data_IF_261359291336
#
_entry.id   IF_261359291336
#
_cell.length_a   1.000
_cell.length_b   1.000
_cell.length_c   1.000
_cell.angle_alpha   90.00
_cell.angle_beta   90.00
_cell.angle_gamma   90.00
#
_symmetry.space_group_name_H-M   'P 1'
#
loop_
_entity.id
_entity.type
_entity.pdbx_description
1 polymer ?
#
# COMPACT_ATOMS: atom_id res chain seq x y z
N UNK A 1 -33.44 3.77 0.69
CA UNK A 1 -32.15 2.81 -0.08
C UNK A 1 -31.41 4.23 -0.33
N UNK A 2 -29.87 4.08 0.89
CA UNK A 2 -28.89 5.30 0.43
C UNK A 2 -28.47 5.61 -0.48
N UNK A 3 -28.53 6.28 -1.30
CA UNK A 3 -27.66 6.78 -2.85
C UNK A 3 -26.68 6.40 -3.14
N UNK A 4 -26.26 5.29 -3.61
CA UNK A 4 -25.24 4.27 -3.69
C UNK A 4 -24.42 5.61 -4.68
N UNK A 5 -24.78 6.46 -5.18
CA UNK A 5 -23.94 7.63 -6.12
C UNK A 5 -23.86 8.64 -5.22
N UNK A 6 -24.24 8.90 -4.68
CA UNK A 6 -24.05 10.18 -3.85
C UNK A 6 -22.48 9.12 -2.68
N UNK A 7 -22.29 8.54 -2.11
CA UNK A 7 -21.80 7.94 -1.34
C UNK A 7 -20.24 7.81 -2.20
N UNK A 8 -20.22 7.23 -3.45
CA UNK A 8 -19.61 7.34 -4.34
C UNK A 8 -18.87 8.47 -4.85
N UNK A 9 -19.39 9.75 -4.96
CA UNK A 9 -19.19 10.88 -5.41
C UNK A 9 -18.60 11.95 -3.76
N UNK A 10 -19.14 11.37 -2.96
CA UNK A 10 -18.09 11.84 -1.79
C UNK A 10 -17.02 11.60 -1.92
N UNK A 11 -16.87 10.17 -1.72
CA UNK A 11 -15.93 9.77 -2.01
C UNK A 11 -14.07 9.89 -3.07
N UNK A 12 -14.88 10.60 -4.60
CA UNK A 12 -14.35 11.07 -5.51
C UNK A 12 -14.50 12.76 -5.29
N UNK A 13 -15.12 13.81 -3.85
CA UNK A 13 -14.10 14.61 -3.90
C UNK A 13 -13.52 15.01 -2.85
N UNK A 14 -13.44 13.54 -1.91
CA UNK A 14 -12.05 13.38 -0.46
C UNK A 14 -10.86 13.33 -1.59
N UNK A 15 -10.89 12.17 -2.38
CA UNK A 15 -9.68 11.99 -3.69
C UNK A 15 -10.04 12.99 -4.02
N UNK A 16 -10.32 14.12 -4.39
CA UNK A 16 -9.57 15.62 -5.25
C UNK A 16 -9.36 16.34 -4.20
N UNK A 17 -9.85 16.75 -3.10
CA UNK A 17 -9.17 17.30 -1.74
C UNK A 17 -7.51 16.56 -1.62
N UNK A 18 -7.32 15.20 -1.68
CA UNK A 18 -6.42 14.62 -1.60
C UNK A 18 -5.08 14.92 -2.36
N UNK A 19 -5.40 14.97 -3.52
CA UNK A 19 -5.27 15.38 -5.02
C UNK A 19 -4.52 16.83 -4.93
N UNK A 20 -4.85 17.59 -4.82
CA UNK A 20 -4.88 19.00 -4.27
C UNK A 20 -4.06 19.28 -3.43
N UNK A 21 -4.35 18.89 -2.16
CA UNK A 21 -2.93 18.84 -1.01
C UNK A 21 -1.34 18.27 -1.13
N UNK A 22 -1.71 16.99 -2.28
CA UNK A 22 -0.50 16.84 -2.49
C UNK A 22 -0.29 16.86 -3.73
N UNK A 23 -0.80 18.06 -4.77
CA UNK A 23 -0.02 19.17 -5.42
C UNK A 23 -0.19 17.30 -6.81
N UNK A 24 -0.93 16.53 -6.93
CA UNK A 24 -1.32 15.75 -7.84
C UNK A 24 -1.98 16.39 -9.56
N UNK A 25 -1.64 16.61 -10.29
CA UNK A 25 -1.95 17.18 -11.21
C UNK A 25 -2.89 16.49 -12.18
N UNK A 26 -4.12 17.08 -12.25
CA UNK A 26 -5.15 16.10 -12.93
C UNK A 26 -4.40 16.14 -14.44
N UNK A 27 -3.73 16.45 -15.16
CA UNK A 27 -3.07 16.49 -16.80
C UNK A 27 -1.83 15.04 -16.59
N UNK A 28 -1.13 15.25 -15.10
CA UNK A 28 -0.27 13.72 -15.16
C UNK A 28 -1.30 12.64 -14.87
N UNK A 29 -2.73 12.37 -14.25
CA UNK A 29 -3.09 11.54 -13.99
C UNK A 29 -4.20 11.23 -15.31
N UNK A 30 -4.10 11.92 -16.30
CA UNK A 30 -4.88 11.69 -17.53
C UNK A 30 -3.57 11.14 -18.43
N UNK A 31 -2.55 11.60 -18.40
CA UNK A 31 -1.24 11.03 -19.66
C UNK A 31 -1.18 9.79 -18.65
N UNK A 32 -0.62 9.61 -17.42
CA UNK A 32 -0.74 7.87 -16.85
C UNK A 32 -1.46 7.53 -17.08
N UNK A 33 -2.73 7.45 -17.01
CA UNK A 33 -3.51 6.78 -16.88
C UNK A 33 -3.83 6.67 -18.14
N UNK A 34 -3.63 6.90 -19.57
CA UNK A 34 -3.38 6.53 -20.85
C UNK A 34 -5.34 6.98 -21.20
N UNK A 35 -6.09 8.25 -20.90
CA UNK A 35 -6.86 8.90 -21.35
C UNK A 35 -6.27 10.17 -22.88
N UNK A 36 -7.01 10.19 -23.72
CA UNK A 36 -7.21 10.76 -24.77
C UNK A 36 -7.20 13.10 -24.36
N UNK A 37 -8.37 12.80 -23.45
CA UNK A 37 -8.35 13.93 -23.29
C UNK A 37 -8.91 14.08 -21.26
N UNK A 38 -8.30 15.31 -21.08
CA UNK A 38 -8.48 15.80 -19.08
C UNK A 38 -9.62 15.87 -18.62
N UNK A 39 -11.29 15.89 -19.85
CA UNK A 39 -12.18 16.07 -19.30
C UNK A 39 -12.62 14.62 -19.07
N UNK A 40 -12.29 13.49 -18.72
CA UNK A 40 -12.81 12.14 -18.70
C UNK A 40 -11.90 12.21 -17.10
N UNK A 41 -10.94 12.72 -16.49
CA UNK A 41 -10.57 12.94 -15.23
C UNK A 41 -10.99 13.49 -14.73
N UNK A 42 -11.23 14.94 -15.38
CA UNK A 42 -12.25 16.09 -14.93
C UNK A 42 -13.56 15.75 -14.29
N UNK A 43 -14.32 14.64 -14.93
CA UNK A 43 -15.59 14.30 -14.61
C UNK A 43 -15.50 13.45 -13.57
N UNK A 44 -14.85 12.81 -13.10
CA UNK A 44 -14.50 12.15 -11.90
C UNK A 44 -13.85 12.59 -10.76
N UNK A 45 -13.10 13.81 -10.83
CA UNK A 45 -12.53 14.55 -10.06
C UNK A 45 -12.58 16.09 -10.46
N UNK A 46 -14.12 16.84 -10.30
CA UNK A 46 -13.75 18.04 -10.64
C UNK A 46 -13.12 18.86 -10.07
N UNK A 47 -12.79 20.07 -11.02
CA UNK A 47 -11.90 21.02 -9.98
C UNK A 47 -12.97 22.11 -9.05
N UNK A 48 -14.36 21.98 -9.32
CA UNK A 48 -15.02 22.90 -8.91
C UNK A 48 -15.53 22.21 -7.87
N UNK A 49 -15.53 23.51 -6.44
CA UNK A 49 -16.34 21.93 -5.89
C UNK A 49 -17.66 22.28 -6.01
N UNK A 50 -18.42 23.01 -6.64
CA UNK A 50 -19.73 23.32 -7.17
C UNK A 50 -20.20 21.42 -7.77
N UNK A 51 -19.28 21.46 -8.84
CA UNK A 51 -19.23 20.73 -10.19
C UNK A 51 -19.53 19.15 -9.16
N UNK A 52 -20.68 18.27 -9.52
CA UNK A 52 -20.91 17.35 -9.02
C UNK A 52 -20.33 16.11 -10.00
N UNK A 53 -19.22 15.03 -8.96
CA UNK A 53 -18.55 14.12 -10.25
C UNK A 53 -19.56 13.51 -10.15
N UNK A 54 -19.13 12.61 -12.07
CA UNK A 54 -19.63 11.92 -12.30
C UNK A 54 -19.06 10.52 -11.88
N UNK A 55 -19.89 9.26 -12.06
CA UNK A 55 -20.10 8.22 -10.90
C UNK A 55 -19.16 7.50 -11.91
N UNK A 56 -17.77 7.33 -10.97
CA UNK A 56 -16.91 6.15 -11.93
C UNK A 56 -17.50 4.82 -13.01
N UNK A 57 -16.88 4.67 -13.53
CA UNK A 57 -17.00 3.21 -14.19
C UNK A 57 -15.65 2.31 -13.32
N UNK A 58 -16.42 0.78 -13.40
CA UNK A 58 -15.57 -0.22 -12.90
C UNK A 58 -14.32 -0.10 -13.70
N UNK A 59 -14.48 0.15 -15.12
CA UNK A 59 -13.11 -0.22 -16.03
C UNK A 59 -12.06 1.02 -16.24
N UNK A 60 -12.90 2.24 -15.79
CA UNK A 60 -12.12 3.36 -14.75
C UNK A 60 -11.21 2.87 -13.52
N UNK A 61 -12.06 2.91 -12.74
CA UNK A 61 -10.70 2.45 -11.63
C UNK A 61 -9.98 1.67 -11.94
N UNK A 62 -10.29 0.28 -12.74
CA UNK A 62 -9.24 -0.53 -12.80
C UNK A 62 -8.21 -0.10 -13.99
N UNK A 63 -8.12 0.49 -15.00
CA UNK A 63 -7.69 1.50 -15.40
C UNK A 63 -6.39 2.49 -14.59
N UNK A 64 -7.11 3.07 -13.72
CA UNK A 64 -6.05 3.69 -12.42
C UNK A 64 -4.93 2.98 -11.47
N UNK A 65 -5.67 1.78 -11.46
CA UNK A 65 -4.71 0.70 -10.41
C UNK A 65 -3.89 0.19 -11.53
N UNK A 66 -4.23 -0.30 -12.81
CA UNK A 66 -3.36 -0.56 -13.65
C UNK A 66 -2.53 0.07 -14.12
N UNK A 67 -2.32 1.89 -14.30
CA UNK A 67 -1.37 2.41 -14.83
C UNK A 67 -0.68 3.39 -13.63
N UNK A 68 -1.20 2.57 -12.41
CA UNK A 68 -0.75 3.49 -11.22
C UNK A 68 -0.92 5.16 -10.99
N UNK A 69 -1.63 5.61 -11.90
CA UNK A 69 -1.97 7.06 -12.15
C UNK A 69 -2.36 7.74 -10.97
N UNK A 70 -2.89 7.11 -9.87
CA UNK A 70 -3.33 7.44 -8.56
C UNK A 70 -2.61 6.62 -8.24
N UNK A 71 -2.09 6.98 -6.60
CA UNK A 71 -1.85 6.20 -5.10
C UNK A 71 -2.80 5.54 -4.68
N UNK A 72 -2.41 4.04 -4.32
CA UNK A 72 -3.72 2.88 -4.32
C UNK A 72 -4.63 3.39 -2.77
N UNK A 73 -3.54 4.31 -2.33
CA UNK A 73 -4.34 4.79 -0.57
C UNK A 73 -4.80 5.14 -1.26
N UNK A 74 -5.21 6.33 -2.56
CA UNK A 74 -6.16 7.50 -3.04
C UNK A 74 -7.33 6.97 -3.29
N UNK A 75 -7.29 5.72 -4.09
CA UNK A 75 -8.18 4.45 -5.04
C UNK A 75 -8.69 3.84 -3.74
N UNK A 76 -8.33 3.71 -2.69
CA UNK A 76 -9.25 2.54 -1.43
C UNK A 76 -10.43 3.53 -0.95
N UNK A 77 -9.75 5.00 -1.41
CA UNK A 77 -11.23 5.93 -0.67
C UNK A 77 -12.28 5.50 -1.16
N UNK A 78 -12.40 4.83 -2.65
CA UNK A 78 -13.49 4.59 -3.09
C UNK A 78 -14.09 3.01 -2.82
N UNK A 79 -13.50 2.42 -1.72
CA UNK A 79 -14.36 1.14 -1.34
C UNK A 79 -14.91 1.38 -0.13
N UNK A 80 -15.57 0.14 0.04
CA UNK A 80 -16.65 0.72 1.63
C UNK A 80 -15.26 0.68 2.91
N UNK A 81 -15.60 1.16 3.92
CA UNK A 81 -14.52 1.47 5.45
C UNK A 81 -13.54 0.01 5.58
N UNK A 82 -13.01 -0.42 5.83
CA UNK A 82 -12.57 -1.67 6.01
C UNK A 82 -11.38 -2.52 4.75
N UNK A 83 -11.46 -1.86 3.55
CA UNK A 83 -11.41 -2.32 1.86
C UNK A 83 -9.83 -1.20 2.10
N UNK A 84 -8.87 -2.24 1.49
CA UNK A 84 -7.71 -1.87 0.75
C UNK A 84 -7.42 -2.23 -0.41
N UNK A 85 -6.90 -1.19 -1.14
CA UNK A 85 -6.25 -1.96 -2.67
C UNK A 85 -4.88 -1.58 -2.15
N UNK A 86 -4.18 -3.29 -1.90
CA UNK A 86 -2.85 -2.95 -2.00
C UNK A 86 -1.90 -3.64 -3.21
N UNK A 87 -0.81 -3.69 -3.58
CA UNK A 87 0.07 -4.34 -4.70
C UNK A 87 0.24 -5.54 -3.47
N UNK A 88 -0.13 -6.67 -4.41
CA UNK A 88 0.29 -7.94 -3.68
C UNK A 88 1.97 -8.36 -4.12
N UNK A 89 2.98 -8.01 -3.03
CA UNK A 89 4.36 -8.37 -3.50
C UNK A 89 4.88 -9.68 -4.46
N UNK A 90 4.97 -9.89 -5.59
CA UNK A 90 5.18 -10.77 -6.08
C UNK A 90 6.55 -10.94 -6.05
N UNK A 91 7.08 -12.29 -5.96
CA UNK A 91 8.22 -12.56 -5.86
C UNK A 91 8.61 -12.76 -4.13
N UNK A 92 8.16 -12.59 -3.07
CA UNK A 92 8.32 -12.79 -2.16
C UNK A 92 7.84 -14.19 -1.79
N UNK A 93 9.30 -15.15 -1.61
CA UNK A 93 8.42 -16.24 -0.38
C UNK A 93 8.35 -16.10 0.87
N UNK A 94 6.93 -15.87 1.50
CA UNK A 94 6.43 -15.65 2.24
C UNK A 94 6.75 -16.64 3.66
N UNK A 95 7.45 -18.54 3.24
CA UNK A 95 7.53 -19.25 3.60
C UNK A 95 8.89 -19.17 3.88
N UNK A 96 9.73 -19.05 2.94
CA UNK A 96 11.56 -18.73 3.21
C UNK A 96 11.30 -17.67 4.93
N UNK A 97 10.57 -16.57 4.45
CA UNK A 97 10.66 -15.49 5.56
C UNK A 97 10.63 -15.59 6.87
N UNK A 98 9.26 -16.57 7.06
CA UNK A 98 8.56 -17.77 8.23
C UNK A 98 10.06 -18.18 8.64
N UNK A 99 10.62 -19.08 8.19
CA UNK A 99 11.47 -19.95 8.42
C UNK A 99 12.67 -19.26 8.83
N UNK A 100 13.13 -17.95 8.65
CA UNK A 100 14.07 -17.85 8.52
C UNK A 100 13.97 -16.49 10.10
N UNK A 101 12.68 -16.49 10.06
CA UNK A 101 11.79 -15.59 11.05
C UNK A 101 12.36 -16.65 12.55
N UNK A 102 11.31 -17.66 12.82
CA UNK A 102 11.51 -19.12 13.45
C UNK A 102 12.67 -19.50 13.67
N UNK A 103 14.20 -19.47 12.38
CA UNK A 103 15.39 -19.72 12.93
C UNK A 103 16.23 -18.92 13.96
N UNK A 104 16.09 -17.73 13.47
CA UNK A 104 16.29 -16.59 14.33
C UNK A 104 16.15 -16.41 15.82
N UNK A 105 14.74 -16.65 15.96
CA UNK A 105 14.47 -16.86 17.36
C UNK A 105 14.67 -18.16 18.56
N UNK A 106 14.76 -19.14 17.52
CA UNK A 106 15.50 -20.45 18.25
C UNK A 106 16.77 -19.94 18.67
N UNK A 107 17.75 -19.38 17.81
CA UNK A 107 18.87 -19.23 18.41
C UNK A 107 19.27 -17.66 19.29
N UNK A 108 18.17 -17.12 19.25
CA UNK A 108 18.08 -16.06 20.24
C UNK A 108 17.90 -16.89 21.43
N UNK A 109 16.58 -17.65 21.80
CA UNK A 109 16.51 -18.55 22.63
C UNK A 109 17.24 -19.00 23.43
N UNK A 110 17.94 -19.98 22.65
CA UNK A 110 18.82 -20.60 22.70
C UNK A 110 20.41 -19.56 23.26
N UNK A 111 20.73 -18.35 23.05
CA UNK A 111 21.92 -17.57 23.49
C UNK A 111 21.38 -16.87 24.47
N UNK A 112 20.21 -16.79 25.42
CA UNK A 112 20.06 -16.29 26.27
C UNK A 112 19.65 -17.19 27.48
N UNK A 113 19.62 -18.79 27.56
CA UNK A 113 19.60 -19.76 27.98
C UNK A 113 20.68 -19.57 29.38
N UNK A 114 20.61 -20.19 30.65
CA UNK A 114 21.09 -19.88 31.59
C UNK A 114 22.47 -21.11 31.52
N UNK A 115 22.74 -21.68 31.07
CA UNK A 115 23.51 -22.49 30.44
C UNK A 115 24.43 -22.66 28.73
N UNK A 116 24.02 -21.62 28.55
CA UNK A 116 24.85 -20.32 27.38
C UNK A 116 25.98 -20.39 27.96
N UNK A 117 27.00 -20.07 26.88
CA UNK A 117 28.78 -19.57 27.66
C UNK A 117 28.79 -18.32 28.32
N UNK A 118 27.50 -17.53 28.16
CA UNK A 118 27.67 -16.00 28.56
C UNK A 118 25.87 -16.01 30.18
N UNK A 119 25.65 -17.24 29.90
CA UNK A 119 24.18 -17.10 30.46
C UNK A 119 23.50 -16.83 30.13
N UNK A 120 22.84 -15.68 30.83
CA UNK A 120 21.53 -15.01 30.02
C UNK A 120 22.44 -13.53 29.45
N UNK A 121 23.63 -13.53 29.23
CA UNK A 121 23.99 -12.51 28.20
C UNK A 121 25.12 -13.32 27.06
N UNK A 122 24.39 -12.12 25.92
CA UNK A 122 25.28 -13.17 24.62
C UNK A 122 26.88 -12.70 24.65
N UNK A 123 27.12 -13.60 24.42
CA UNK A 123 28.68 -13.95 24.05
C UNK A 123 29.10 -13.77 22.94
N UNK A 124 30.21 -13.63 22.37
CA UNK A 124 30.99 -13.32 20.88
C UNK A 124 30.34 -14.38 19.96
N UNK A 125 30.43 -15.23 19.94
CA UNK A 125 30.10 -16.97 19.20
C UNK A 125 28.50 -16.86 19.01
N UNK A 126 27.81 -16.39 20.10
CA UNK A 126 26.52 -15.89 19.79
C UNK A 126 25.41 -15.11 18.94
N UNK A 127 26.40 -13.97 19.46
CA UNK A 127 26.49 -12.59 18.51
C UNK A 127 26.77 -13.00 16.78
N UNK A 128 28.01 -13.53 16.65
CA UNK A 128 28.34 -14.29 15.13
C UNK A 128 27.15 -14.98 14.65
N UNK A 129 26.48 -16.40 15.43
CA UNK A 129 25.11 -16.83 15.23
C UNK A 129 23.91 -15.86 14.60
N UNK A 130 23.77 -14.85 15.45
CA UNK A 130 22.57 -13.79 15.57
C UNK A 130 22.71 -13.47 14.66
N UNK A 131 23.74 -13.11 13.56
CA UNK A 131 24.37 -11.91 12.98
C UNK A 131 24.01 -12.70 11.41
N UNK A 132 24.17 -14.18 11.43
CA UNK A 132 24.28 -15.16 10.21
C UNK A 132 22.89 -15.27 10.31
N UNK A 133 22.09 -14.99 11.15
CA UNK A 133 20.61 -15.61 11.11
C UNK A 133 19.38 -14.52 10.56
N UNK A 134 19.76 -13.22 10.95
CA UNK A 134 19.96 -11.85 10.55
C UNK A 134 19.23 -12.21 8.89
N UNK A 135 18.20 -11.68 8.81
CA UNK A 135 17.54 -11.43 7.04
C UNK A 135 17.41 -10.38 6.91
N UNK A 136 18.06 -9.65 5.68
CA UNK A 136 16.97 -8.47 5.60
C UNK A 136 15.70 -8.67 4.62
N UNK A 137 14.96 -7.56 5.39
CA UNK A 137 13.27 -7.78 4.88
C UNK A 137 13.79 -7.10 3.61
N UNK A 138 12.94 -6.87 2.44
CA UNK A 138 12.47 -6.31 1.16
C UNK A 138 11.65 -5.81 1.49
N UNK A 139 11.84 -4.14 1.54
CA UNK A 139 10.44 -3.51 1.91
C UNK A 139 9.55 -3.53 0.64
N UNK A 140 8.33 -3.95 0.96
CA UNK A 140 7.14 -3.53 0.26
C UNK A 140 6.86 -2.79 -0.44
N UNK A 141 7.48 -2.39 -2.00
CA UNK A 141 7.02 -1.03 -2.76
C UNK A 141 5.75 -1.24 -3.53
#
# INVERSE_FOLDING_TARGET
MADYDRIVRDRQRSIRRQMDERRIAIKAVQLDGGWTSPSTVLSYFPADADREPATMSVASLFRLIETEALPLELLSLLLPSGFVIQRVPEGIDFDEYEKHCHEFLRIKSAAHHPASPAGREVSDCEKTGLGEAVIPLRAAG
#
